data_IF_470984404979
#
_entry.id   IF_470984404979
#
_cell.length_a   1.000
_cell.length_b   1.000
_cell.length_c   1.000
_cell.angle_alpha   90.00
_cell.angle_beta   90.00
_cell.angle_gamma   90.00
#
_symmetry.space_group_name_H-M   'P 1'
#
loop_
_entity.id
_entity.type
_entity.pdbx_description
1 polymer ?
#
# COMPACT_ATOMS: atom_id res chain seq x y z
N UNK A 1 -21.38 21.73 2.63
CA UNK A 1 -20.76 22.26 0.65
C UNK A 1 -19.91 21.01 0.22
N UNK A 2 -20.56 20.40 -0.92
CA UNK A 2 -19.89 19.12 -0.92
C UNK A 2 -18.51 19.08 -1.50
N UNK A 3 -17.62 18.91 -1.24
CA UNK A 3 -16.19 18.97 -1.67
C UNK A 3 -15.91 18.09 -2.89
N UNK A 4 -16.10 18.70 -4.32
CA UNK A 4 -16.24 18.16 -5.25
C UNK A 4 -14.71 18.44 -5.94
N UNK A 5 -14.08 17.72 -5.79
CA UNK A 5 -12.71 17.67 -6.87
C UNK A 5 -11.51 18.51 -7.09
N UNK A 6 -10.41 17.67 -6.98
CA UNK A 6 -9.20 18.82 -6.71
C UNK A 6 -8.60 18.59 -7.95
N UNK A 7 -8.08 20.16 -8.33
CA UNK A 7 -7.54 20.07 -10.00
C UNK A 7 -6.35 20.68 -9.59
N UNK A 8 -5.28 20.46 -10.95
CA UNK A 8 -4.22 20.64 -10.73
C UNK A 8 -3.65 21.17 -12.09
N UNK A 9 -3.08 22.62 -11.80
CA UNK A 9 -2.27 22.95 -13.06
C UNK A 9 -0.76 23.40 -12.69
N UNK A 10 0.00 23.00 -13.72
CA UNK A 10 1.33 22.91 -13.66
C UNK A 10 1.95 24.18 -13.86
N UNK A 11 2.50 25.33 -13.19
CA UNK A 11 3.74 26.03 -13.59
C UNK A 11 4.82 26.39 -12.63
N UNK A 12 5.59 25.91 -12.90
CA UNK A 12 7.07 26.28 -11.70
C UNK A 12 6.86 25.28 -10.51
N UNK A 13 6.57 24.64 -10.05
CA UNK A 13 6.56 22.89 -8.91
C UNK A 13 5.96 23.37 -7.94
N UNK A 14 4.76 23.85 -7.79
CA UNK A 14 4.01 24.59 -7.07
C UNK A 14 3.05 23.93 -7.14
N UNK A 15 2.35 23.07 -5.61
CA UNK A 15 0.92 22.44 -5.53
C UNK A 15 0.34 23.33 -5.00
N UNK A 16 -1.04 23.90 -5.97
CA UNK A 16 -1.95 24.89 -5.54
C UNK A 16 -3.26 24.40 -4.94
N UNK A 17 -3.73 24.56 -4.10
CA UNK A 17 -5.08 23.50 -3.53
C UNK A 17 -5.97 24.94 -3.65
N UNK A 18 -6.98 24.71 -4.51
CA UNK A 18 -8.30 25.94 -4.59
C UNK A 18 -9.61 24.48 -4.49
N UNK A 19 -10.43 25.57 -3.40
CA UNK A 19 -11.65 24.80 -3.72
C UNK A 19 -12.74 25.05 -5.28
N UNK A 20 -13.42 24.67 -5.41
CA UNK A 20 -13.94 24.64 -6.68
C UNK A 20 -15.17 25.07 -6.16
N UNK A 21 -16.05 26.16 -6.34
CA UNK A 21 -17.06 26.72 -5.86
C UNK A 21 -17.98 27.48 -7.33
N UNK A 22 -18.28 26.33 -8.20
CA UNK A 22 -18.66 26.48 -9.91
C UNK A 22 -17.36 26.83 -10.76
N UNK A 23 -17.40 27.42 -12.00
CA UNK A 23 -16.23 27.62 -13.08
C UNK A 23 -15.46 28.43 -12.24
N UNK A 24 -15.32 28.68 -11.08
CA UNK A 24 -14.05 30.01 -10.98
C UNK A 24 -13.21 29.41 -9.96
N UNK A 25 -12.12 28.98 -10.12
CA UNK A 25 -11.02 28.98 -9.06
C UNK A 25 -10.67 30.04 -8.52
N UNK A 26 -10.94 29.80 -6.91
CA UNK A 26 -10.49 30.63 -6.26
C UNK A 26 -9.19 30.33 -5.55
N UNK A 27 -8.29 31.38 -5.81
CA UNK A 27 -6.95 30.94 -5.63
C UNK A 27 -6.43 31.06 -4.39
N UNK A 28 -6.03 29.93 -3.69
CA UNK A 28 -5.44 30.20 -2.38
C UNK A 28 -4.25 30.94 -2.33
N UNK A 29 -3.90 31.76 -1.85
CA UNK A 29 -2.96 32.93 -1.78
C UNK A 29 -1.39 32.23 -2.03
N UNK A 30 -1.12 33.00 -3.26
CA UNK A 30 0.67 33.05 -3.21
C UNK A 30 1.50 34.04 -2.31
N UNK A 31 1.47 32.70 -1.22
CA UNK A 31 2.82 33.11 0.04
C UNK A 31 4.16 32.85 -0.51
N UNK A 32 4.42 34.42 -1.20
CA UNK A 32 6.66 34.49 -1.78
C UNK A 32 7.38 33.88 -0.40
N UNK A 33 6.88 33.57 0.73
CA UNK A 33 7.73 33.48 2.15
C UNK A 33 7.85 32.09 2.62
N UNK A 34 6.68 31.37 2.13
CA UNK A 34 6.31 29.71 2.62
C UNK A 34 6.91 29.27 1.19
N UNK A 35 8.59 29.04 1.22
CA UNK A 35 9.49 28.29 0.39
C UNK A 35 9.63 26.39 0.22
N UNK A 36 9.09 26.34 1.39
CA UNK A 36 9.41 24.59 1.78
C UNK A 36 7.78 23.63 1.82
N UNK A 37 8.28 22.40 1.45
CA UNK A 37 6.98 21.22 0.63
C UNK A 37 6.33 20.79 2.32
N UNK A 38 5.40 21.59 1.98
CA UNK A 38 4.19 22.20 2.83
C UNK A 38 3.37 20.99 3.99
N UNK A 39 3.96 21.04 4.92
CA UNK A 39 3.53 20.21 6.57
C UNK A 39 2.52 20.60 6.73
N UNK A 40 1.24 20.52 6.53
CA UNK A 40 -0.07 20.74 6.41
C UNK A 40 -1.32 19.95 7.11
N UNK A 41 -2.40 20.76 8.30
CA UNK A 41 -3.22 19.95 8.86
C UNK A 41 -4.09 21.18 9.35
N UNK A 42 -5.47 20.55 9.19
CA UNK A 42 -6.84 21.38 9.37
C UNK A 42 -6.83 20.59 11.10
N UNK A 43 -7.31 21.27 11.69
CA UNK A 43 -7.37 20.67 13.17
C UNK A 43 -8.91 20.09 13.31
N UNK A 44 -9.57 19.32 13.61
CA UNK A 44 -11.30 19.08 13.37
C UNK A 44 -11.87 19.97 14.75
N UNK A 45 -10.94 20.23 15.93
CA UNK A 45 -11.79 21.21 17.05
C UNK A 45 -12.03 22.65 16.74
N UNK A 46 -11.35 22.56 15.79
CA UNK A 46 -11.70 24.54 15.12
C UNK A 46 -11.76 24.85 14.10
N UNK A 47 -12.10 23.78 12.76
CA UNK A 47 -11.13 24.03 11.76
C UNK A 47 -10.89 24.73 10.86
N UNK A 48 -9.04 25.10 11.55
CA UNK A 48 -8.13 26.14 11.70
C UNK A 48 -7.14 25.29 10.52
N UNK A 49 -6.76 25.80 9.60
CA UNK A 49 -5.78 25.82 8.67
C UNK A 49 -4.26 25.51 9.72
N UNK A 50 -3.36 24.84 9.87
CA UNK A 50 -1.89 24.92 10.27
C UNK A 50 -0.94 24.15 9.37
N UNK A 51 0.00 25.27 9.16
CA UNK A 51 1.35 25.00 8.33
C UNK A 51 2.45 24.93 8.98
N UNK A 52 3.60 23.39 9.14
CA UNK A 52 4.75 24.05 9.63
C UNK A 52 5.74 24.36 8.88
N UNK A 53 6.65 25.09 8.73
CA UNK A 53 7.78 25.73 8.27
C UNK A 53 8.85 25.91 9.27
N UNK A 54 9.84 25.64 8.79
CA UNK A 54 11.11 25.84 9.71
C UNK A 54 10.95 25.50 11.32
N UNK A 55 11.15 26.74 12.18
CA UNK A 55 10.78 25.79 13.37
C UNK A 55 9.16 26.72 14.25
N UNK A 56 8.24 27.15 12.72
CA UNK A 56 7.30 27.80 13.23
C UNK A 56 5.96 27.31 12.39
N UNK A 57 4.87 27.58 13.40
CA UNK A 57 3.90 27.29 12.92
C UNK A 57 2.75 28.40 12.17
N UNK A 58 2.03 28.67 11.09
CA UNK A 58 1.71 29.25 10.27
C UNK A 58 0.20 28.48 10.75
N UNK A 59 -0.87 29.68 10.98
CA UNK A 59 -2.71 29.37 11.04
C UNK A 59 -3.39 30.19 10.21
N UNK A 60 -4.15 29.79 9.56
CA UNK A 60 -4.89 30.68 8.76
C UNK A 60 -6.37 30.10 9.42
N UNK A 61 -7.19 31.42 9.86
CA UNK A 61 -8.07 31.55 10.45
C UNK A 61 -9.27 31.90 9.31
N UNK A 62 -10.03 31.55 8.59
CA UNK A 62 -10.88 32.17 7.83
C UNK A 62 -9.99 33.17 6.94
N UNK A 63 -9.28 32.58 6.11
CA UNK A 63 -8.51 33.91 5.35
C UNK A 63 -7.50 34.89 6.36
N UNK A 64 -7.55 35.10 7.70
CA UNK A 64 -6.50 35.46 8.23
C UNK A 64 -5.41 34.70 8.54
N UNK A 65 -4.23 35.25 8.10
CA UNK A 65 -2.83 34.76 8.31
C UNK A 65 -2.14 35.16 9.57
N UNK A 66 -1.89 34.31 10.95
CA UNK A 66 -0.48 34.58 11.75
C UNK A 66 0.18 33.59 11.10
N UNK A 67 1.13 34.38 11.00
CA UNK A 67 2.63 33.72 10.30
C UNK A 67 3.14 32.78 11.50
N UNK A 68 3.44 33.45 12.69
CA UNK A 68 4.42 32.97 13.65
C UNK A 68 2.79 32.89 14.69
N UNK A 69 2.14 31.61 14.84
CA UNK A 69 1.26 31.62 15.94
C UNK A 69 1.76 30.38 16.89
N UNK A 70 2.79 29.99 16.61
CA UNK A 70 3.70 28.98 17.37
C UNK A 70 5.24 29.84 16.76
N UNK A 71 6.38 29.66 17.78
CA UNK A 71 7.94 29.24 17.40
C UNK A 71 8.64 28.61 18.62
N UNK A 72 9.38 27.30 17.65
CA UNK A 72 10.14 26.46 18.81
C UNK A 72 11.22 26.54 18.35
N UNK A 73 11.91 26.28 19.43
CA UNK A 73 13.46 26.35 19.20
C UNK A 73 14.50 26.47 18.06
N UNK A 74 14.97 26.92 17.48
CA UNK A 74 16.07 27.35 16.42
C UNK A 74 16.64 26.32 15.75
N UNK A 75 17.18 25.42 16.49
CA UNK A 75 17.54 24.27 16.61
C UNK A 75 16.93 23.55 15.82
N UNK A 76 15.66 23.31 16.11
CA UNK A 76 15.04 22.09 15.29
C UNK A 76 14.14 22.68 13.82
N UNK A 77 14.05 21.45 13.06
CA UNK A 77 13.22 21.79 12.25
C UNK A 77 11.83 21.20 12.29
N UNK A 78 10.69 22.18 11.94
CA UNK A 78 9.46 20.71 11.65
C UNK A 78 9.68 20.18 10.79
N UNK A 79 8.88 18.88 11.00
CA UNK A 79 9.38 17.92 9.83
C UNK A 79 7.70 17.27 9.52
N UNK A 80 6.39 17.44 10.94
CA UNK A 80 5.56 16.36 10.28
C UNK A 80 4.54 17.10 11.35
N UNK A 81 2.84 17.24 10.79
CA UNK A 81 2.07 17.71 11.94
C UNK A 81 1.19 16.69 11.57
N UNK A 82 -0.08 16.64 12.99
CA UNK A 82 -1.13 15.64 13.01
C UNK A 82 -2.03 16.13 13.63
N UNK A 83 -3.19 16.01 13.75
CA UNK A 83 -4.02 16.12 14.70
C UNK A 83 -3.54 15.24 15.73
N UNK A 84 -3.66 15.15 17.01
CA UNK A 84 -4.10 14.30 18.29
C UNK A 84 -4.66 14.57 19.19
N UNK A 85 -6.30 14.09 18.69
CA UNK A 85 -7.04 14.58 20.18
C UNK A 85 -7.24 16.05 20.40
N UNK A 86 -7.19 16.28 21.33
CA UNK A 86 -6.90 17.71 21.30
C UNK A 86 -6.12 18.96 21.24
N UNK A 87 -4.94 18.40 20.20
CA UNK A 87 -3.71 18.75 20.46
C UNK A 87 -3.38 18.58 18.85
N UNK A 88 -2.89 19.56 18.22
CA UNK A 88 -1.84 19.38 17.31
C UNK A 88 -0.14 18.86 17.47
N UNK A 89 -0.15 17.57 17.62
CA UNK A 89 0.77 17.25 17.44
C UNK A 89 2.19 17.55 16.14
N UNK A 90 3.41 18.05 17.17
CA UNK A 90 4.18 18.51 16.18
C UNK A 90 5.87 17.82 16.01
N UNK A 91 6.02 17.14 14.78
CA UNK A 91 7.21 16.46 14.82
C UNK A 91 8.09 17.08 14.23
N UNK A 92 9.40 17.28 15.30
CA UNK A 92 10.56 18.04 15.11
C UNK A 92 11.65 17.01 14.80
N UNK A 93 12.98 16.98 14.07
CA UNK A 93 13.89 17.02 14.02
C UNK A 93 15.11 18.01 13.99
N UNK A 94 16.36 17.79 14.51
CA UNK A 94 17.79 18.51 14.94
C UNK A 94 17.88 19.18 13.33
N UNK A 95 17.99 20.87 13.34
CA UNK A 95 18.51 21.20 11.90
C UNK A 95 19.40 20.10 11.67
N UNK A 96 20.37 20.03 12.28
CA UNK A 96 21.93 19.79 11.65
C UNK A 96 22.13 18.28 11.62
N UNK A 97 20.39 17.67 11.69
CA UNK A 97 20.68 16.36 11.04
C UNK A 97 21.39 14.99 12.32
N UNK A 98 21.76 16.03 13.17
CA UNK A 98 22.12 15.00 14.36
C UNK A 98 21.42 15.37 15.16
N UNK A 99 21.05 14.22 16.41
CA UNK A 99 20.68 14.08 17.57
C UNK A 99 19.19 13.50 17.93
N UNK A 100 18.46 13.63 18.66
CA UNK A 100 16.88 13.39 19.12
C UNK A 100 16.04 14.30 17.76
N UNK A 101 14.76 13.34 17.46
CA UNK A 101 13.89 14.02 17.56
C UNK A 101 13.01 14.24 18.51
N UNK A 102 11.82 15.34 18.55
CA UNK A 102 11.08 15.51 19.26
C UNK A 102 9.64 15.99 19.12
N UNK A 103 8.45 15.58 19.55
CA UNK A 103 7.06 15.97 19.25
C UNK A 103 6.73 16.79 20.67
N UNK A 104 5.92 17.93 20.04
CA UNK A 104 5.51 18.70 20.79
C UNK A 104 4.18 18.55 20.76
N UNK A 105 3.45 18.55 21.73
CA UNK A 105 1.78 18.61 21.96
C UNK A 105 1.68 20.21 22.26
N UNK A 106 1.14 20.80 21.20
CA UNK A 106 0.34 22.29 21.29
C UNK A 106 -1.48 21.94 21.59
N UNK A 107 -2.16 22.43 22.71
CA UNK A 107 -3.31 22.84 22.49
C UNK A 107 -4.19 24.17 21.11
N UNK A 108 -3.37 24.22 20.40
CA UNK A 108 -3.68 25.69 19.58
C UNK A 108 -3.61 27.30 20.11
N UNK A 109 -3.73 27.39 21.36
CA UNK A 109 -4.22 28.56 22.06
C UNK A 109 -2.62 29.49 21.73
N UNK A 110 -2.73 30.54 21.26
CA UNK A 110 -1.37 31.26 21.07
C UNK A 110 -1.54 31.94 21.89
N UNK A 111 -1.82 32.09 22.73
CA UNK A 111 -1.80 33.07 24.21
C UNK A 111 -1.29 32.90 25.13
N UNK A 112 -1.11 31.35 25.02
CA UNK A 112 0.14 30.42 25.75
C UNK A 112 1.15 30.81 25.67
N UNK A 113 2.38 30.81 25.73
CA UNK A 113 3.69 30.42 25.93
C UNK A 113 4.57 29.18 25.74
N UNK A 114 3.73 28.34 26.39
CA UNK A 114 3.83 27.03 26.98
C UNK A 114 3.50 26.04 25.89
N UNK A 115 4.37 25.19 25.72
CA UNK A 115 3.59 23.67 24.97
C UNK A 115 3.13 22.67 26.31
N UNK A 116 1.76 22.13 25.42
CA UNK A 116 1.04 21.37 26.47
C UNK A 116 2.24 20.19 27.02
N UNK A 117 2.87 19.61 25.87
CA UNK A 117 4.16 18.20 26.14
C UNK A 117 4.83 18.55 25.60
N UNK A 118 6.22 17.63 25.91
CA UNK A 118 7.25 17.96 24.95
C UNK A 118 7.61 15.81 25.28
N UNK A 119 7.73 15.47 24.40
CA UNK A 119 7.86 13.75 24.08
C UNK A 119 9.42 13.64 23.26
N UNK A 120 10.20 13.08 23.91
CA UNK A 120 11.56 12.93 22.90
C UNK A 120 11.33 11.28 22.55
N UNK A 121 11.56 11.66 21.07
CA UNK A 121 11.23 11.05 19.97
C UNK A 121 12.03 9.90 19.61
N UNK A 122 13.58 10.54 20.81
CA UNK A 122 14.72 9.27 20.41
C UNK A 122 15.50 9.92 19.05
N UNK A 123 16.62 9.16 18.78
CA UNK A 123 17.24 9.11 17.80
C UNK A 123 16.85 8.59 16.19
N UNK A 124 17.32 9.36 15.29
CA UNK A 124 16.67 9.65 14.07
C UNK A 124 16.33 11.22 13.47
N UNK A 125 16.27 10.81 12.19
CA UNK A 125 15.77 12.32 11.35
C UNK A 125 13.74 11.70 11.43
N UNK A 126 12.58 12.42 12.01
CA UNK A 126 11.48 12.43 12.31
C UNK A 126 11.43 12.16 10.98
N UNK A 127 10.48 11.76 10.22
CA UNK A 127 9.69 12.31 8.90
C UNK A 127 8.39 12.20 8.73
N UNK A 128 7.84 11.61 9.51
CA UNK A 128 6.26 11.38 9.16
C UNK A 128 5.77 11.10 11.03
N UNK A 129 4.54 11.26 10.95
CA UNK A 129 3.93 12.13 12.40
C UNK A 129 2.33 11.80 12.09
N UNK A 130 1.62 10.45 12.56
CA UNK A 130 0.04 10.77 12.27
C UNK A 130 -0.44 10.34 13.71
N UNK A 131 -1.39 10.20 13.96
CA UNK A 131 -2.45 9.57 14.91
C UNK A 131 -3.32 8.84 14.04
N UNK A 132 -3.23 7.37 14.25
CA UNK A 132 -4.13 6.23 13.78
C UNK A 132 -4.67 5.56 15.37
N UNK A 133 -5.83 4.97 15.14
CA UNK A 133 -6.09 4.13 16.54
C UNK A 133 -6.17 4.88 18.26
N UNK A 134 -6.43 6.41 18.20
CA UNK A 134 -5.67 6.92 19.12
C UNK A 134 -4.25 7.12 19.93
N UNK A 135 -3.54 6.45 18.64
CA UNK A 135 -2.17 6.05 19.26
C UNK A 135 -1.32 7.17 18.10
N UNK A 136 -0.21 8.12 18.31
CA UNK A 136 0.69 8.82 17.61
C UNK A 136 1.95 7.74 17.10
N UNK A 137 1.37 7.67 15.95
CA UNK A 137 3.15 6.91 15.52
C UNK A 137 4.14 7.36 14.16
N UNK A 138 5.36 8.31 14.81
CA UNK A 138 6.31 8.14 13.93
C UNK A 138 7.36 6.90 13.03
N UNK A 139 7.67 7.82 12.19
CA UNK A 139 8.44 7.15 11.27
C UNK A 139 10.01 7.72 11.00
N UNK A 140 10.74 7.45 11.44
CA UNK A 140 12.37 8.51 11.65
C UNK A 140 12.72 7.71 10.41
N UNK A 141 13.73 8.10 9.60
CA UNK A 141 15.16 7.73 8.97
C UNK A 141 16.21 7.93 9.77
N UNK A 142 17.22 6.88 10.39
CA UNK A 142 18.41 7.16 10.39
C UNK A 142 19.70 6.47 9.70
N UNK A 143 20.18 7.58 9.01
CA UNK A 143 21.45 7.37 7.88
C UNK A 143 22.37 7.02 8.39
N UNK A 144 23.46 6.31 7.79
CA UNK A 144 24.90 6.07 7.65
C UNK A 144 25.78 7.19 7.80
N UNK A 145 26.15 6.78 9.27
CA UNK A 145 27.16 7.39 9.74
C UNK A 145 28.46 7.19 10.52
N UNK A 146 29.85 7.79 10.73
CA UNK A 146 30.70 6.76 10.55
C UNK A 146 30.79 5.52 11.92
N UNK A 147 29.60 5.21 12.67
CA UNK A 147 29.71 4.47 13.79
C UNK A 147 28.44 3.84 13.12
N UNK A 148 27.99 3.41 12.26
CA UNK A 148 26.84 2.86 11.87
C UNK A 148 26.56 3.00 10.22
N UNK A 149 26.40 1.52 9.85
CA UNK A 149 27.24 1.17 8.38
C UNK A 149 25.77 1.04 7.68
N UNK A 150 24.68 0.77 7.80
CA UNK A 150 23.12 0.83 7.40
C UNK A 150 22.58 2.16 7.65
N UNK A 151 21.51 2.69 6.60
CA UNK A 151 20.40 3.17 6.83
C UNK A 151 19.16 2.21 7.52
N UNK A 152 18.35 3.08 8.57
CA UNK A 152 17.56 2.72 9.28
C UNK A 152 16.15 3.52 9.19
N UNK A 153 15.10 2.56 8.94
CA UNK A 153 13.92 3.33 9.49
C UNK A 153 12.99 2.64 10.23
N UNK A 154 13.36 3.24 11.34
CA UNK A 154 12.33 3.37 12.53
C UNK A 154 10.82 3.46 12.79
N UNK A 155 10.16 2.67 13.49
CA UNK A 155 8.88 2.86 13.31
C UNK A 155 8.41 3.17 15.42
N UNK A 156 8.06 4.29 15.43
CA UNK A 156 7.92 4.64 17.32
C UNK A 156 6.40 5.05 17.15
N UNK A 157 6.19 4.27 18.37
CA UNK A 157 4.58 4.51 19.12
C UNK A 157 4.60 5.24 20.50
N UNK A 158 3.74 6.29 20.56
CA UNK A 158 3.90 7.12 21.75
C UNK A 158 3.10 6.11 22.72
N UNK A 159 3.20 6.04 23.69
CA UNK A 159 2.31 5.69 25.02
C UNK A 159 3.03 6.21 26.22
N UNK A 160 2.62 5.84 27.05
CA UNK A 160 2.25 6.28 28.87
C UNK A 160 4.03 6.08 29.09
N UNK A 161 4.37 5.42 28.61
CA UNK A 161 6.05 5.11 28.76
C UNK A 161 7.16 6.05 27.72
N UNK A 162 5.71 6.95 26.78
CA UNK A 162 7.16 7.83 25.77
C UNK A 162 7.01 6.98 24.53
N UNK A 163 7.88 7.45 23.79
CA UNK A 163 8.23 6.98 22.57
C UNK A 163 8.81 5.64 22.43
N UNK A 164 8.01 4.45 22.25
CA UNK A 164 8.35 2.98 21.42
C UNK A 164 8.56 2.67 20.72
N UNK A 165 9.55 1.97 20.36
CA UNK A 165 10.22 1.55 18.85
C UNK A 165 9.22 0.18 18.87
N UNK A 166 8.53 -0.41 17.89
CA UNK A 166 7.79 -1.03 17.34
C UNK A 166 7.95 -2.07 16.80
N UNK A 167 9.06 -1.56 15.84
CA UNK A 167 9.78 -2.09 14.55
C UNK A 167 11.07 -1.12 13.81
N UNK A 168 11.93 -2.01 13.29
CA UNK A 168 13.08 -1.40 12.49
C UNK A 168 13.56 -1.87 11.40
N UNK A 169 13.56 -1.27 9.91
CA UNK A 169 14.15 -1.93 8.82
C UNK A 169 15.79 -1.49 8.88
N UNK A 170 16.63 -2.36 8.83
CA UNK A 170 18.08 -2.27 8.73
C UNK A 170 18.17 -2.06 7.35
N UNK A 171 18.58 -1.35 6.38
CA UNK A 171 18.83 -1.31 4.90
C UNK A 171 20.08 -1.28 4.44
N UNK A 172 20.33 -2.19 3.32
CA UNK A 172 21.33 -2.36 2.76
C UNK A 172 22.24 -1.88 1.85
N UNK A 173 21.52 -0.29 1.69
CA UNK A 173 22.28 0.23 0.82
C UNK A 173 21.92 2.03 1.06
N UNK A 174 23.30 3.11 1.41
CA UNK A 174 23.01 4.38 1.36
C UNK A 174 21.88 5.56 0.64
N UNK A 175 21.08 4.30 0.23
CA UNK A 175 20.20 5.29 -0.92
C UNK A 175 18.78 5.08 -0.39
N UNK A 176 18.55 5.33 0.90
CA UNK A 176 17.33 5.21 1.63
C UNK A 176 16.12 6.43 1.16
N UNK A 177 15.16 6.46 0.88
CA UNK A 177 14.31 7.42 0.83
C UNK A 177 12.89 7.30 1.79
N UNK A 178 12.60 8.61 2.08
CA UNK A 178 11.45 8.84 3.20
C UNK A 178 10.74 9.89 3.09
N UNK A 179 10.13 10.11 1.96
CA UNK A 179 9.36 11.34 1.45
C UNK A 179 8.72 11.68 2.89
N UNK A 180 7.87 12.69 3.31
CA UNK A 180 7.39 13.06 3.90
C UNK A 180 5.47 13.05 3.66
N UNK A 181 5.20 11.86 2.51
CA UNK A 181 4.09 11.72 1.90
C UNK A 181 3.47 10.67 3.15
N UNK A 182 2.18 11.33 3.20
CA UNK A 182 1.25 10.17 4.61
C UNK A 182 -0.04 10.56 4.21
N UNK A 183 -0.88 9.14 4.40
CA UNK A 183 -2.37 9.51 4.70
C UNK A 183 -2.88 8.26 5.49
N UNK A 184 -4.02 8.73 6.13
CA UNK A 184 -4.76 7.71 6.77
C UNK A 184 -5.74 6.72 6.37
N UNK A 185 -5.65 6.05 5.81
CA UNK A 185 -6.87 4.76 5.29
C UNK A 185 -7.06 3.80 5.95
N UNK A 186 -8.14 3.25 6.12
CA UNK A 186 -9.45 2.10 7.36
C UNK A 186 -8.39 2.09 8.31
N UNK A 187 -7.83 2.89 9.02
CA UNK A 187 -7.35 2.86 10.26
C UNK A 187 -5.73 2.90 10.24
N UNK A 188 -5.18 2.91 8.97
CA UNK A 188 -4.25 2.23 8.78
C UNK A 188 -3.04 3.58 8.12
N UNK A 189 -1.86 3.95 8.57
CA UNK A 189 -1.28 4.75 8.23
C UNK A 189 -0.31 4.61 6.45
N UNK A 190 -0.89 5.25 6.12
CA UNK A 190 -0.09 4.86 4.33
C UNK A 190 1.04 5.75 4.36
N UNK A 191 2.17 5.36 3.62
CA UNK A 191 3.24 6.40 3.47
C UNK A 191 4.41 5.74 2.05
N UNK A 192 5.43 6.63 1.62
CA UNK A 192 6.02 6.07 0.85
C UNK A 192 7.65 5.82 1.48
N UNK A 193 8.53 4.70 0.73
CA UNK A 193 9.31 4.38 1.17
C UNK A 193 10.23 3.67 0.58
N UNK A 194 11.39 3.87 0.20
CA UNK A 194 12.53 2.85 -0.94
C UNK A 194 13.61 3.10 0.27
N UNK A 195 13.93 1.60 0.37
CA UNK A 195 15.01 1.00 0.74
C UNK A 195 15.40 -0.68 0.42
N UNK A 196 16.38 -1.13 0.24
CA UNK A 196 16.68 -2.25 0.28
C UNK A 196 16.73 -3.32 1.29
N UNK A 197 16.12 -4.00 1.32
CA UNK A 197 15.38 -5.12 2.68
C UNK A 197 16.17 -6.57 1.87
N UNK A 198 17.10 -7.31 2.73
CA UNK A 198 16.92 -8.47 2.48
C UNK A 198 17.56 -8.98 1.21
N UNK A 199 18.69 -7.99 0.57
CA UNK A 199 19.15 -8.35 -0.58
C UNK A 199 17.89 -7.52 -1.82
N UNK A 200 16.78 -7.41 -1.64
CA UNK A 200 16.33 -6.61 -2.16
C UNK A 200 15.47 -5.42 -2.38
N UNK A 201 15.75 -4.46 -3.47
CA UNK A 201 15.07 -3.35 -3.42
C UNK A 201 13.43 -2.76 -3.34
N UNK A 202 13.22 -2.79 -2.71
CA UNK A 202 11.64 -2.28 -1.95
C UNK A 202 11.27 -0.57 -2.62
N UNK A 203 10.76 -0.06 -3.21
CA UNK A 203 10.35 1.03 -3.50
C UNK A 203 8.77 1.21 -3.60
N UNK A 204 8.09 2.38 -2.84
CA UNK A 204 6.94 2.59 -3.68
C UNK A 204 5.79 2.76 -2.05
N UNK A 205 4.80 2.54 -2.14
CA UNK A 205 3.43 2.59 -0.64
C UNK A 205 3.88 1.51 -0.21
N UNK A 206 3.51 1.63 1.06
CA UNK A 206 3.67 1.26 2.18
C UNK A 206 2.04 1.46 3.48
N UNK A 207 2.16 0.34 4.54
CA UNK A 207 1.02 1.01 5.34
C UNK A 207 1.60 0.58 6.44
N UNK A 208 1.29 1.07 7.55
CA UNK A 208 1.39 0.31 9.09
C UNK A 208 -0.44 0.50 9.94
N UNK A 209 -0.28 -0.64 10.39
CA UNK A 209 -1.71 -0.52 11.17
C UNK A 209 -1.88 -1.54 12.05
N UNK A 210 -2.86 -1.92 12.72
CA UNK A 210 -2.83 -3.16 13.74
C UNK A 210 -3.75 -4.19 12.41
N UNK A 211 -2.70 -5.55 13.53
CA UNK A 211 -3.61 -6.73 13.01
C UNK A 211 -4.71 -6.83 13.91
N UNK A 212 -5.58 -8.10 13.42
CA UNK A 212 -7.09 -8.28 13.96
C UNK A 212 -6.25 -8.67 15.64
N UNK A 213 -5.59 -8.83 15.89
CA UNK A 213 -4.87 -9.71 17.07
C UNK A 213 -4.41 -8.20 17.93
N UNK A 214 -4.31 -7.23 17.50
CA UNK A 214 -3.75 -5.83 18.27
C UNK A 214 -2.35 -5.33 17.82
N UNK A 215 -1.62 -6.39 17.01
CA UNK A 215 0.03 -6.16 17.10
C UNK A 215 0.22 -5.24 15.43
N UNK A 216 0.85 -4.00 15.50
CA UNK A 216 1.60 -3.58 14.43
C UNK A 216 1.79 -4.96 13.81
N UNK A 217 1.68 -4.39 12.52
CA UNK A 217 1.99 -5.03 10.80
C UNK A 217 2.41 -4.09 9.80
N UNK A 218 3.10 -3.94 9.32
CA UNK A 218 3.80 -3.15 8.42
C UNK A 218 3.61 -3.48 6.83
N UNK A 219 3.48 -3.36 6.10
CA UNK A 219 2.75 -3.85 4.57
C UNK A 219 3.64 -2.87 3.43
N UNK A 220 3.92 -3.87 2.48
CA UNK A 220 4.82 -2.92 1.44
C UNK A 220 2.92 -3.37 0.57
N UNK A 221 2.33 -1.95 0.20
CA UNK A 221 1.18 -1.78 -0.72
C UNK A 221 1.13 -2.53 -2.02
N UNK A 222 2.41 -1.24 -2.64
CA UNK A 222 2.77 -1.26 -3.84
C UNK A 222 3.69 -0.70 -4.30
N UNK A 223 4.07 -1.22 -5.30
CA UNK A 223 5.30 -0.98 -6.26
C UNK A 223 5.13 0.24 -7.41
N UNK A 224 5.50 1.24 -7.75
CA UNK A 224 5.54 1.95 -8.34
C UNK A 224 5.71 2.11 -9.78
N UNK A 225 5.90 2.02 -11.21
CA UNK A 225 6.20 2.02 -12.50
C UNK A 225 5.79 0.70 -12.68
N UNK A 226 4.20 0.14 -12.50
CA UNK A 226 3.55 -1.25 -12.92
C UNK A 226 4.31 -2.46 -12.23
N UNK A 227 4.99 -2.26 -11.29
CA UNK A 227 5.94 -3.20 -10.20
C UNK A 227 7.05 -3.79 -11.31
N UNK A 228 7.99 -2.21 -11.84
CA UNK A 228 8.73 -2.83 -11.99
C UNK A 228 9.95 -1.83 -11.23
N UNK A 229 11.28 -2.11 -11.50
CA UNK A 229 12.46 -1.86 -10.19
C UNK A 229 12.73 -0.18 -11.04
N UNK A 230 12.72 1.10 -10.01
CA UNK A 230 13.02 2.10 -10.76
C UNK A 230 14.41 2.09 -10.60
N UNK A 231 14.86 3.01 -11.54
CA UNK A 231 16.45 2.20 -11.85
C UNK A 231 17.44 3.46 -11.20
N UNK A 232 16.78 4.27 -10.56
CA UNK A 232 17.61 4.93 -9.40
C UNK A 232 17.15 5.82 -7.83
N UNK A 233 17.90 5.51 -7.17
CA UNK A 233 17.50 6.11 -5.78
C UNK A 233 17.10 7.05 -5.51
N UNK A 234 16.25 7.73 -4.63
CA UNK A 234 15.33 9.26 -4.77
C UNK A 234 14.44 9.44 -5.42
N UNK A 235 13.82 8.56 -6.34
CA UNK A 235 12.92 8.76 -7.34
C UNK A 235 11.57 8.93 -6.58
N UNK A 236 11.03 8.60 -5.26
CA UNK A 236 9.60 8.46 -5.03
C UNK A 236 9.64 10.40 -3.97
N UNK A 237 8.16 10.72 -4.62
CA UNK A 237 7.85 12.21 -4.16
C UNK A 237 6.68 11.60 -3.49
N UNK A 238 5.50 11.61 -3.85
CA UNK A 238 4.12 11.81 -3.34
C UNK A 238 3.14 10.52 -3.32
N UNK A 239 1.78 10.11 -3.21
CA UNK A 239 1.04 9.33 -3.33
C UNK A 239 0.14 10.13 -2.71
N UNK A 240 -1.54 10.13 -3.43
CA UNK A 240 -2.69 9.88 -3.08
C UNK A 240 -3.31 8.89 -3.55
N UNK A 241 -4.04 8.49 -2.73
CA UNK A 241 -5.38 7.16 -2.61
C UNK A 241 -6.30 8.09 -2.72
N UNK A 242 -7.61 7.70 -3.56
CA UNK A 242 -8.84 8.03 -3.48
C UNK A 242 -9.63 7.25 -4.70
N UNK A 243 -10.25 6.83 -3.68
CA UNK A 243 -11.08 5.54 -3.41
C UNK A 243 -10.85 4.33 -4.27
N UNK A 244 -10.72 4.06 -5.33
CA UNK A 244 -10.59 2.17 -5.80
C UNK A 244 -8.80 3.05 -6.19
N UNK A 245 -8.24 3.99 -6.65
CA UNK A 245 -7.36 4.76 -7.20
C UNK A 245 -6.19 5.10 -6.88
N UNK A 246 -5.51 4.24 -6.58
CA UNK A 246 -3.71 4.83 -6.27
C UNK A 246 -2.72 5.69 -7.22
N UNK A 247 -3.03 6.93 -6.92
CA UNK A 247 -1.88 7.58 -7.70
C UNK A 247 -0.19 8.09 -7.24
N UNK A 248 1.01 7.43 -7.96
CA UNK A 248 1.55 7.80 -7.18
C UNK A 248 3.32 8.66 -8.07
N UNK A 249 3.77 9.47 -7.37
CA UNK A 249 4.53 10.32 -8.23
C UNK A 249 5.81 10.13 -7.99
N UNK A 250 6.75 10.00 -8.90
CA UNK A 250 8.44 9.67 -9.01
C UNK A 250 9.07 9.89 -10.05
N UNK A 251 10.48 9.75 -10.07
CA UNK A 251 11.18 10.16 -11.29
C UNK A 251 11.61 9.14 -11.78
N UNK A 252 11.51 9.05 -13.31
CA UNK A 252 11.92 7.64 -13.62
C UNK A 252 12.94 8.44 -15.03
N UNK A 253 14.42 7.59 -15.27
CA UNK A 253 15.26 8.04 -16.16
C UNK A 253 15.47 9.49 -16.24
N UNK A 254 15.16 10.54 -15.27
CA UNK A 254 15.16 11.77 -14.76
C UNK A 254 14.27 12.53 -15.64
N UNK A 255 13.01 11.90 -16.04
CA UNK A 255 11.80 12.97 -15.83
C UNK A 255 10.67 12.21 -14.84
N UNK A 256 10.05 13.31 -14.24
CA UNK A 256 8.74 13.24 -13.54
C UNK A 256 7.81 12.39 -14.39
N UNK A 257 7.49 11.58 -13.20
CA UNK A 257 6.39 10.78 -13.88
C UNK A 257 5.41 10.03 -12.67
N UNK A 258 4.05 9.89 -12.98
CA UNK A 258 2.87 9.36 -12.15
C UNK A 258 2.51 8.41 -12.80
N UNK A 259 2.44 6.99 -12.18
CA UNK A 259 1.42 5.50 -11.89
C UNK A 259 -0.13 6.63 -11.31
N UNK A 260 -0.83 5.07 -12.21
CA UNK A 260 -1.99 5.18 -12.08
C UNK A 260 -2.25 3.69 -11.58
N UNK A 261 -3.11 3.16 -10.63
CA UNK A 261 -3.44 1.71 -10.41
C UNK A 261 -4.36 2.11 -11.74
N UNK A 262 -4.39 0.39 -12.63
CA UNK A 262 -4.84 0.37 -13.50
C UNK A 262 -6.15 0.21 -13.30
N UNK A 263 -7.39 0.61 -13.81
CA UNK A 263 -9.09 0.07 -13.76
C UNK A 263 -9.13 -0.44 -15.32
N UNK A 264 -7.42 -0.84 -16.30
CA UNK A 264 -8.22 -2.00 -17.05
C UNK A 264 -8.56 -3.32 -16.92
N UNK A 265 -9.64 -3.87 -17.22
CA UNK A 265 -10.52 -4.55 -16.59
C UNK A 265 -9.31 -5.91 -17.16
N UNK A 266 -8.12 -5.65 -17.45
CA UNK A 266 -7.69 -6.88 -18.36
C UNK A 266 -6.06 -7.03 -17.50
N UNK A 267 -6.28 -8.18 -16.73
CA UNK A 267 -5.69 -8.85 -16.22
C UNK A 267 -4.13 -9.74 -17.20
N UNK A 268 -3.12 -9.06 -17.32
CA UNK A 268 -2.12 -10.21 -17.88
C UNK A 268 -1.89 -11.04 -17.23
N UNK A 269 -1.97 -11.02 -16.32
CA UNK A 269 -1.14 -11.92 -15.18
C UNK A 269 -1.57 -13.19 -15.45
N UNK A 270 -1.18 -14.25 -15.14
CA UNK A 270 -1.38 -15.54 -15.50
C UNK A 270 -1.68 -16.44 -14.00
N UNK A 271 -2.87 -16.84 -13.47
CA UNK A 271 -2.83 -17.41 -12.05
C UNK A 271 -3.01 -18.68 -12.39
N UNK A 272 -2.32 -19.61 -11.58
CA UNK A 272 -2.45 -20.85 -11.23
C UNK A 272 -3.43 -20.70 -9.93
N UNK A 273 -4.38 -22.13 -10.12
CA UNK A 273 -5.16 -22.68 -8.48
C UNK A 273 -4.62 -24.15 -8.94
N UNK A 274 -4.17 -25.02 -7.61
CA UNK A 274 -4.02 -25.81 -7.59
C UNK A 274 -5.41 -26.42 -6.76
N UNK A 275 -5.97 -27.63 -7.07
CA UNK A 275 -7.23 -28.02 -6.03
C UNK A 275 -6.16 -29.05 -4.73
N UNK A 276 -6.91 -29.50 -3.14
CA UNK A 276 -6.70 -29.98 -2.56
C UNK A 276 -6.93 -31.95 -3.87
N UNK A 277 -6.25 -33.03 -3.12
CA UNK A 277 -6.44 -34.41 -3.21
C UNK A 277 -8.50 -34.74 -3.21
N UNK A 278 -8.97 -35.03 -4.10
CA UNK A 278 -10.50 -35.52 -4.42
C UNK A 278 -11.05 -34.48 -4.08
N UNK A 279 -10.84 -33.22 -4.53
CA UNK A 279 -11.89 -31.63 -3.90
C UNK A 279 -13.40 -32.16 -4.04
N UNK A 280 -14.22 -31.70 -3.39
CA UNK A 280 -15.65 -32.14 -3.29
C UNK A 280 -16.10 -33.39 -3.53
N UNK A 281 -15.38 -34.68 -3.27
CA UNK A 281 -15.62 -36.50 -3.20
C UNK A 281 -16.56 -36.80 -2.32
N UNK A 282 -17.45 -37.22 -1.97
CA UNK A 282 -17.80 -38.33 -1.08
C UNK A 282 -16.75 -39.19 -0.07
N UNK A 283 -16.91 -38.63 1.51
CA UNK A 283 -15.77 -39.29 2.06
C UNK A 283 -15.53 -40.65 1.78
N UNK A 284 -16.33 -41.48 1.64
CA UNK A 284 -16.84 -43.09 1.56
C UNK A 284 -15.80 -43.54 -0.34
N UNK A 285 -15.76 -42.53 -1.17
CA UNK A 285 -15.39 -42.72 -1.85
C UNK A 285 -13.68 -42.36 -2.16
N UNK A 286 -13.39 -41.68 -1.13
CA UNK A 286 -11.83 -40.72 -1.31
C UNK A 286 -11.07 -41.98 -1.23
N UNK A 287 -11.01 -42.88 -0.66
CA UNK A 287 -9.78 -44.41 -0.89
C UNK A 287 -10.47 -45.15 -2.11
N UNK A 288 -11.32 -45.31 -2.26
CA UNK A 288 -11.66 -45.83 -3.56
C UNK A 288 -10.91 -45.97 -5.00
N UNK A 289 -10.45 -47.33 -6.18
CA UNK A 289 -10.16 -46.27 -6.70
C UNK A 289 -11.48 -46.25 -7.70
N UNK A 290 -11.03 -45.28 -8.85
CA UNK A 290 -12.28 -44.60 -9.26
C UNK A 290 -12.08 -44.48 -10.80
N UNK A 291 -13.13 -44.01 -11.89
CA UNK A 291 -12.27 -43.24 -13.02
C UNK A 291 -13.46 -42.41 -13.05
N UNK A 292 -12.82 -40.96 -13.73
CA UNK A 292 -13.09 -39.94 -14.36
C UNK A 292 -13.75 -40.19 -15.49
N UNK A 293 -15.18 -39.32 -15.37
CA UNK A 293 -16.29 -39.82 -16.39
C UNK A 293 -16.68 -38.15 -17.16
N UNK A 294 -16.40 -37.11 -16.59
CA UNK A 294 -16.61 -35.99 -17.48
C UNK A 294 -16.02 -34.98 -16.04
N UNK A 295 -15.45 -33.72 -16.46
CA UNK A 295 -14.67 -32.66 -16.43
C UNK A 295 -15.40 -31.19 -16.71
N UNK A 296 -16.01 -30.60 -15.85
CA UNK A 296 -16.43 -29.23 -16.09
C UNK A 296 -16.01 -28.19 -15.36
N UNK A 297 -15.93 -27.53 -15.99
CA UNK A 297 -15.55 -25.64 -15.61
C UNK A 297 -16.28 -24.39 -15.53
N UNK A 298 -17.00 -23.59 -14.91
CA UNK A 298 -17.87 -23.07 -15.51
C UNK A 298 -17.09 -21.00 -15.24
N UNK A 299 -17.42 -20.36 -16.26
CA UNK A 299 -16.68 -18.98 -15.80
C UNK A 299 -17.63 -18.07 -16.20
N UNK A 300 -17.84 -16.49 -15.47
CA UNK A 300 -18.21 -15.47 -15.93
C UNK A 300 -17.56 -15.36 -17.83
N UNK A 301 -18.42 -15.39 -19.04
CA UNK A 301 -18.19 -14.89 -19.70
C UNK A 301 -16.87 -14.38 -20.52
N UNK A 302 -16.54 -15.74 -20.82
CA UNK A 302 -14.60 -15.43 -21.18
C UNK A 302 -14.38 -14.69 -22.22
N UNK A 303 -13.71 -13.48 -21.85
CA UNK A 303 -13.12 -12.11 -23.01
C UNK A 303 -12.43 -13.19 -23.95
N UNK A 304 -12.60 -11.61 -25.00
CA UNK A 304 -11.96 -11.99 -26.35
C UNK A 304 -10.12 -12.05 -25.77
N UNK A 305 -9.55 -13.07 -26.00
CA UNK A 305 -8.02 -13.11 -26.08
C UNK A 305 -7.93 -13.73 -24.14
N UNK A 306 -8.85 -14.20 -23.48
CA UNK A 306 -8.44 -14.74 -22.39
C UNK A 306 -8.62 -16.21 -22.51
N UNK A 307 -8.01 -16.92 -21.48
CA UNK A 307 -7.81 -18.57 -21.74
C UNK A 307 -7.89 -18.80 -19.98
N UNK A 308 -8.32 -20.27 -20.80
CA UNK A 308 -8.46 -21.20 -19.12
C UNK A 308 -7.98 -23.02 -19.49
N UNK A 309 -7.22 -22.81 -18.84
CA UNK A 309 -6.57 -24.11 -19.29
C UNK A 309 -6.48 -25.17 -17.84
N UNK A 310 -7.69 -26.18 -17.91
CA UNK A 310 -7.61 -27.34 -17.02
C UNK A 310 -6.92 -28.63 -17.14
N UNK A 311 -6.73 -28.97 -16.25
CA UNK A 311 -5.29 -30.48 -16.25
C UNK A 311 -5.91 -30.61 -14.88
N UNK A 312 -5.71 -32.29 -14.98
CA UNK A 312 -5.22 -32.64 -13.99
C UNK A 312 -4.44 -34.13 -13.43
N UNK A 313 -3.95 -34.25 -12.21
CA UNK A 313 -2.94 -35.73 -12.10
C UNK A 313 -3.52 -36.64 -11.63
N UNK A 314 -3.26 -37.93 -11.45
CA UNK A 314 -3.80 -39.15 -11.05
C UNK A 314 -2.06 -39.91 -9.82
N UNK A 315 -2.97 -40.06 -8.21
CA UNK A 315 -2.26 -40.87 -7.55
C UNK A 315 -1.00 -40.23 -7.22
N UNK A 316 -0.61 -38.72 -7.00
CA UNK A 316 0.31 -38.44 -6.90
C UNK A 316 1.88 -38.40 -7.93
N UNK A 317 1.03 -38.22 -9.40
CA UNK A 317 2.36 -38.47 -10.47
C UNK A 317 3.20 -37.47 -10.45
N UNK A 318 4.68 -37.42 -9.75
CA UNK A 318 4.96 -36.10 -9.46
C UNK A 318 5.17 -35.67 -10.95
N UNK A 319 4.80 -34.49 -10.17
CA UNK A 319 4.68 -33.64 -11.52
C UNK A 319 4.35 -33.37 -12.75
N UNK A 320 3.82 -34.49 -13.30
CA UNK A 320 2.85 -34.21 -14.19
C UNK A 320 1.82 -34.27 -14.25
N UNK A 321 1.23 -32.73 -15.08
CA UNK A 321 -0.40 -32.45 -15.43
C UNK A 321 -0.94 -33.18 -16.55
N UNK A 322 -2.06 -33.79 -16.52
CA UNK A 322 -2.13 -33.93 -18.67
C UNK A 322 -3.55 -32.68 -18.10
N UNK A 323 -3.70 -32.28 -19.36
CA UNK A 323 -4.50 -30.99 -19.97
C UNK A 323 -5.67 -31.78 -20.00
N UNK A 324 -6.59 -31.26 -19.54
CA UNK A 324 -8.53 -31.82 -19.73
C UNK A 324 -8.61 -30.96 -21.15
N UNK A 325 -8.68 -29.64 -21.02
CA UNK A 325 -8.87 -28.65 -21.97
C UNK A 325 -8.01 -27.22 -22.24
N UNK A 326 -8.07 -26.50 -22.62
CA UNK A 326 -7.63 -24.95 -23.22
C UNK A 326 -8.61 -24.55 -24.00
N UNK A 327 -9.88 -23.64 -22.94
CA UNK A 327 -10.90 -23.04 -23.44
C UNK A 327 -10.13 -21.52 -24.01
N UNK A 328 -10.79 -21.14 -24.95
CA UNK A 328 -9.93 -19.72 -25.51
C UNK A 328 -11.47 -18.86 -26.39
N UNK A 329 -12.36 -19.44 -26.55
CA UNK A 329 -13.38 -18.94 -26.93
C UNK A 329 -14.23 -17.68 -26.28
N UNK A 330 -14.39 -16.66 -26.92
CA UNK A 330 -15.09 -15.62 -26.06
C UNK A 330 -16.35 -15.96 -25.77
N UNK A 331 -16.76 -15.25 -24.93
CA UNK A 331 -18.35 -15.46 -24.32
C UNK A 331 -18.82 -17.05 -23.91
N UNK A 332 -17.82 -17.90 -23.96
CA UNK A 332 -18.07 -19.00 -22.98
C UNK A 332 -18.13 -18.90 -21.97
N UNK A 333 -19.02 -19.43 -20.96
CA UNK A 333 -19.69 -20.09 -19.99
C UNK A 333 -19.71 -21.27 -19.35
N UNK A 334 -19.30 -22.35 -19.97
CA UNK A 334 -19.19 -23.50 -19.69
C UNK A 334 -18.51 -24.72 -20.23
N UNK A 335 -17.19 -25.02 -19.79
CA UNK A 335 -16.46 -26.03 -20.91
C UNK A 335 -16.56 -27.32 -19.94
N UNK A 336 -16.96 -28.21 -20.83
CA UNK A 336 -16.77 -29.91 -20.52
C UNK A 336 -16.55 -30.95 -21.09
N UNK A 337 -15.80 -31.73 -20.61
CA UNK A 337 -14.79 -32.59 -21.16
C UNK A 337 -15.25 -34.09 -20.75
N UNK A 338 -14.99 -35.11 -21.53
CA UNK A 338 -15.33 -36.80 -20.79
C UNK A 338 -14.19 -37.14 -21.27
N UNK A 339 -13.35 -37.00 -22.34
CA UNK A 339 -11.57 -37.44 -22.74
C UNK A 339 -10.81 -36.07 -21.83
N UNK A 340 -9.38 -36.55 -22.19
CA UNK A 340 -8.32 -35.18 -22.56
C UNK A 340 -8.18 -34.35 -23.15
N UNK A 341 -7.83 -33.73 -23.48
CA UNK A 341 -7.10 -32.63 -24.81
C UNK A 341 -6.59 -33.36 -26.19
N UNK A 342 -5.86 -34.63 -25.97
CA UNK A 342 -5.44 -35.27 -26.52
C UNK A 342 -6.58 -36.30 -27.18
N UNK A 343 -8.00 -36.48 -26.54
CA UNK A 343 -8.96 -37.39 -26.54
C UNK A 343 -8.58 -38.94 -26.36
N UNK A 344 -7.77 -38.75 -24.98
CA UNK A 344 -8.03 -40.34 -24.25
C UNK A 344 -8.62 -39.95 -23.15
N UNK A 345 -8.87 -41.44 -22.98
CA UNK A 345 -10.10 -41.39 -21.47
C UNK A 345 -9.10 -40.88 -20.57
N UNK A 346 -9.49 -40.89 -19.45
CA UNK A 346 -8.82 -40.09 -18.18
C UNK A 346 -8.59 -41.36 -17.64
N UNK A 347 -7.53 -41.14 -17.17
CA UNK A 347 -6.46 -42.40 -16.36
C UNK A 347 -6.97 -42.49 -15.01
N UNK A 348 -7.54 -43.63 -14.84
CA UNK A 348 -8.20 -44.98 -13.53
C UNK A 348 -6.86 -44.26 -12.14
N UNK A 349 -7.83 -43.97 -11.46
CA UNK A 349 -6.77 -43.87 -10.22
C UNK A 349 -7.57 -43.81 -8.82
N UNK A 350 -6.80 -43.26 -7.71
CA UNK A 350 -7.79 -43.02 -6.12
C UNK A 350 -7.58 -41.92 -5.97
N UNK A 351 -6.34 -41.28 -6.04
CA UNK A 351 -6.47 -39.29 -5.54
C UNK A 351 -6.04 -38.71 -7.23
N UNK A 352 -7.22 -37.34 -7.30
CA UNK A 352 -7.56 -36.62 -8.12
C UNK A 352 -7.06 -35.17 -7.64
N UNK A 353 -6.17 -34.85 -8.35
CA UNK A 353 -6.02 -33.32 -8.33
C UNK A 353 -6.18 -32.91 -9.85
N UNK A 354 -6.15 -31.55 -9.55
CA UNK A 354 -6.80 -30.19 -10.83
C UNK A 354 -6.47 -29.37 -10.79
N UNK A 355 -5.48 -28.90 -11.83
CA UNK A 355 -4.96 -27.32 -12.24
C UNK A 355 -5.59 -26.47 -13.10
N UNK A 356 -6.27 -25.73 -12.53
CA UNK A 356 -6.54 -24.55 -13.26
C UNK A 356 -6.02 -23.35 -13.48
N UNK A 357 -5.23 -22.98 -14.43
CA UNK A 357 -4.45 -21.71 -15.06
C UNK A 357 -5.49 -20.84 -16.02
N UNK A 358 -5.31 -19.55 -15.70
CA UNK A 358 -6.01 -18.65 -16.39
C UNK A 358 -4.92 -17.57 -16.91
N UNK A 359 -5.18 -17.07 -18.31
CA UNK A 359 -4.15 -16.48 -18.50
C UNK A 359 -4.83 -15.63 -19.93
N UNK A 360 -4.34 -14.53 -20.42
CA UNK A 360 -4.81 -13.40 -21.85
C UNK A 360 -5.65 -12.72 -21.27
N UNK A 361 -6.72 -12.66 -20.72
CA UNK A 361 -7.45 -11.68 -19.95
C UNK A 361 -8.48 -12.03 -18.74
N UNK A 362 -8.90 -11.06 -18.10
CA UNK A 362 -10.10 -11.27 -16.87
C UNK A 362 -11.07 -12.49 -17.13
N UNK A 363 -10.23 -13.60 -17.01
CA UNK A 363 -11.03 -14.57 -16.70
C UNK A 363 -11.46 -15.37 -15.74
N UNK A 364 -12.63 -15.40 -14.93
CA UNK A 364 -13.03 -15.59 -13.75
C UNK A 364 -13.82 -16.82 -13.55
N UNK A 365 -13.15 -18.05 -13.08
CA UNK A 365 -13.94 -19.44 -13.39
C UNK A 365 -14.74 -19.19 -11.84
N UNK A 366 -15.84 -19.89 -11.95
CA UNK A 366 -16.53 -20.11 -10.62
C UNK A 366 -16.98 -21.21 -9.86
N UNK A 367 -17.11 -22.00 -11.17
CA UNK A 367 -16.89 -23.43 -10.53
C UNK A 367 -16.75 -24.52 -11.15
N UNK A 368 -16.02 -25.50 -10.46
CA UNK A 368 -15.50 -26.61 -10.86
C UNK A 368 -15.75 -27.77 -10.33
N UNK A 369 -16.54 -28.66 -11.06
CA UNK A 369 -17.58 -30.06 -10.69
C UNK A 369 -16.81 -31.28 -11.90
N UNK A 370 -16.81 -32.42 -11.30
CA UNK A 370 -16.49 -33.44 -11.88
C UNK A 370 -17.45 -34.82 -11.98
N UNK A 371 -17.61 -35.61 -12.77
CA UNK A 371 -18.27 -37.20 -12.23
C UNK A 371 -17.36 -38.28 -12.38
N UNK A 372 -17.41 -38.98 -11.34
CA UNK A 372 -16.89 -40.29 -11.40
C UNK A 372 -17.39 -41.47 -11.02
N UNK A 373 -17.20 -42.43 -11.94
CA UNK A 373 -17.60 -44.22 -11.24
C UNK A 373 -16.62 -44.45 -10.51
N UNK A 374 -16.74 -45.29 -9.51
CA UNK A 374 -16.54 -46.68 -8.72
C UNK A 374 -16.00 -47.42 -9.20
N UNK A 375 -14.57 -47.83 -9.40
CA UNK A 375 -14.42 -49.17 -9.90
C UNK A 375 -14.41 -50.07 -8.57
N UNK A 376 -15.30 -51.06 -9.05
CA UNK A 376 -14.96 -52.70 -8.23
C UNK A 376 -13.33 -53.16 -7.60
N UNK A 377 -12.72 -53.24 -6.72
CA UNK A 377 -11.72 -53.76 -6.64
C UNK A 377 -12.72 -54.48 -5.26
N UNK A 378 -12.37 -55.75 -5.93
CA UNK A 378 -12.30 -57.13 -5.30
C UNK A 378 -10.75 -57.12 -4.51
N UNK A 379 -11.33 -56.91 -2.96
CA UNK A 379 -10.16 -56.99 -2.26
C UNK A 379 -9.26 -58.71 -2.41
#
# INVERSE_FOLDING_TARGET
>A
SNFTGLSTTTTNGVIQIGVQDGDTVKQLVHNTDITTTQILSVHSQDDILYIGYDNKIAKNDNKTWNKTALTLPTHLKITSISEFGNYLAIGCANLSGVGNSIVYLWDRDSSFTTLSEIIDWRSGDLKILQQISSELIGISISGNIASRLDDRIIFRVYTASGAVEIAEFILESGTTVLPIAKQVIDNRLWFMMSGKINGTQKHGVWSIGRTPSGTFSIVHERTPDNDTALVISNNLHNFINVNDFLFQSFTSNGAFDLTKTSSAGTYSATAIRETVINPNMREADRTKKKQLEAVLLSYEPIPSGGSAILEYRVDSSDGVWTTIFTETTANTIVTERTKTDAGDEFTSGREYEFRLTVTGKKVEPTELKYRYSILETTI
#
